data_IF_320625085053
#
_entry.id   IF_320625085053
#
_cell.length_a   1.000
_cell.length_b   1.000
_cell.length_c   1.000
_cell.angle_alpha   90.00
_cell.angle_beta   90.00
_cell.angle_gamma   90.00
#
_symmetry.space_group_name_H-M   'P 1'
#
loop_
_entity.id
_entity.type
_entity.pdbx_description
1 polymer ?
#
# COMPACT_ATOMS: atom_id res chain seq x y z
N UNK A 1 3.11 -1.31 30.70
CA UNK A 1 2.95 -0.02 29.93
C UNK A 1 2.76 -0.44 28.29
N UNK A 2 3.89 -1.27 27.77
CA UNK A 2 4.45 -1.32 26.65
C UNK A 2 3.21 -2.30 25.76
N UNK A 3 2.72 -3.48 26.31
CA UNK A 3 1.64 -4.04 26.24
C UNK A 3 0.44 -3.47 25.79
N UNK A 4 -0.10 -2.88 26.68
CA UNK A 4 -0.90 -1.92 26.59
C UNK A 4 -1.36 -1.04 25.63
N UNK A 5 -0.20 -0.29 25.05
CA UNK A 5 -0.01 0.76 24.14
C UNK A 5 -0.19 -0.24 22.84
N UNK A 6 0.09 -1.13 22.74
CA UNK A 6 0.32 -2.13 21.93
C UNK A 6 -1.03 -2.66 20.99
N UNK A 7 -1.90 -2.71 22.57
CA UNK A 7 -3.40 -3.69 22.24
C UNK A 7 -4.12 -2.37 21.98
N UNK A 8 -3.78 -0.82 22.18
CA UNK A 8 -4.73 0.32 21.56
C UNK A 8 -4.40 0.25 20.18
N UNK A 9 -3.27 0.43 20.11
CA UNK A 9 -2.40 0.51 18.25
C UNK A 9 -3.65 -0.24 17.71
N UNK A 10 -2.95 -1.43 18.24
CA UNK A 10 -3.70 -2.85 17.27
C UNK A 10 -5.48 -2.84 16.73
N UNK A 11 -5.75 -1.77 18.05
CA UNK A 11 -7.18 -2.53 17.49
C UNK A 11 -7.79 -1.21 16.68
N UNK A 12 -6.89 -0.06 16.29
CA UNK A 12 -7.02 1.17 15.47
C UNK A 12 -7.05 0.81 13.83
N UNK A 13 -5.55 -0.43 13.84
CA UNK A 13 -5.69 -0.32 12.48
C UNK A 13 -6.91 -1.66 11.70
N UNK A 14 -7.05 -2.72 12.57
CA UNK A 14 -8.25 -3.51 12.40
C UNK A 14 -9.89 -2.61 12.16
N UNK A 15 -10.15 -1.67 12.86
CA UNK A 15 -11.04 -0.63 12.88
C UNK A 15 -11.00 0.16 11.70
N UNK A 16 -9.68 0.91 10.88
CA UNK A 16 -9.97 1.22 10.18
C UNK A 16 -10.16 0.47 8.88
N UNK A 17 -9.77 -0.99 8.87
CA UNK A 17 -9.47 -2.11 7.49
C UNK A 17 -11.08 -2.29 7.82
N UNK A 18 -11.56 -2.31 8.66
CA UNK A 18 -13.35 -2.84 8.67
C UNK A 18 -13.89 -1.41 7.92
N UNK A 19 -13.87 -0.11 8.25
CA UNK A 19 -14.18 0.78 7.97
C UNK A 19 -14.18 1.09 6.27
N UNK A 20 -12.98 0.63 5.60
CA UNK A 20 -12.72 0.59 4.26
C UNK A 20 -13.34 -0.35 4.04
N UNK A 21 -13.96 -1.90 4.45
CA UNK A 21 -14.64 -2.85 4.03
C UNK A 21 -16.20 -2.06 3.96
N UNK A 22 -16.62 -1.56 4.70
CA UNK A 22 -18.13 -0.97 4.68
C UNK A 22 -18.03 0.16 3.69
N UNK A 23 -16.90 0.88 2.79
CA UNK A 23 -17.03 1.56 2.11
C UNK A 23 -16.57 0.71 0.61
N UNK A 24 -16.65 -0.79 0.51
CA UNK A 24 -16.76 -1.19 -0.33
C UNK A 24 -15.32 -1.91 -0.92
N UNK A 25 -14.49 -1.81 0.00
CA UNK A 25 -13.38 -2.18 -0.03
C UNK A 25 -12.97 -4.13 0.08
N UNK A 26 -12.92 -4.83 -0.68
CA UNK A 26 -12.22 -5.94 -0.39
C UNK A 26 -11.05 -6.10 0.98
N UNK A 27 -11.26 -7.28 1.43
CA UNK A 27 -9.80 -7.43 2.73
C UNK A 27 -8.49 -7.06 2.43
N UNK A 28 -8.38 -7.56 0.83
CA UNK A 28 -7.25 -7.64 0.35
C UNK A 28 -7.17 -6.55 0.19
N UNK A 29 -7.63 -5.44 -0.50
CA UNK A 29 -7.30 -4.03 -1.26
C UNK A 29 -7.34 -3.35 0.32
N UNK A 30 -8.48 -3.61 1.39
CA UNK A 30 -7.83 -2.65 2.43
C UNK A 30 -6.66 -3.23 2.82
N UNK A 31 -6.15 -4.20 3.54
CA UNK A 31 -4.71 -4.37 3.53
C UNK A 31 -3.34 -4.09 2.71
N UNK A 32 -3.70 -3.68 1.50
CA UNK A 32 -2.79 -3.72 0.48
C UNK A 32 -3.02 -1.82 0.19
N UNK A 33 -3.79 -1.02 0.68
CA UNK A 33 -3.52 0.26 0.67
C UNK A 33 -3.54 0.79 2.01
N UNK A 34 -4.00 0.30 3.18
CA UNK A 34 -2.95 0.47 4.42
C UNK A 34 -1.41 0.59 4.55
N UNK A 35 -1.34 -0.77 3.83
CA UNK A 35 0.10 -0.97 4.05
C UNK A 35 0.87 0.02 3.18
N UNK A 36 0.64 0.45 1.98
CA UNK A 36 0.58 1.39 1.16
C UNK A 36 0.93 3.27 1.76
N UNK A 37 0.00 3.09 2.80
CA UNK A 37 -0.64 4.30 3.53
C UNK A 37 0.61 4.39 4.54
N UNK A 38 0.69 3.59 4.85
CA UNK A 38 2.17 2.99 6.23
C UNK A 38 3.54 3.41 6.09
N UNK A 39 3.84 3.02 4.36
CA UNK A 39 4.91 2.37 3.86
C UNK A 39 5.38 3.94 3.21
N UNK A 40 4.14 4.73 2.83
CA UNK A 40 4.28 5.81 1.48
C UNK A 40 4.98 4.97 0.28
N UNK A 41 5.71 6.04 -0.46
CA UNK A 41 5.99 5.83 -2.12
C UNK A 41 7.08 5.00 -1.96
N UNK A 42 6.51 3.96 -2.29
CA UNK A 42 7.51 2.08 -2.45
C UNK A 42 7.54 1.19 -3.52
N UNK A 43 8.41 0.17 -3.40
CA UNK A 43 8.25 -0.84 -4.67
C UNK A 43 7.08 -1.36 -4.27
N UNK A 44 6.16 -2.19 -5.09
CA UNK A 44 4.94 -2.61 -5.03
C UNK A 44 5.92 -4.54 -4.23
N UNK A 45 6.70 -5.14 -4.25
CA UNK A 45 7.53 -5.81 -3.02
C UNK A 45 7.16 -5.29 -1.99
N UNK A 46 7.48 -4.32 -1.54
CA UNK A 46 7.60 -3.85 -0.03
C UNK A 46 6.19 -3.63 0.44
N UNK A 47 5.28 -3.30 -0.35
CA UNK A 47 3.96 -3.16 -0.04
C UNK A 47 3.04 -4.09 -0.06
N UNK A 48 4.08 -5.39 -0.93
CA UNK A 48 3.36 -7.10 -0.93
C UNK A 48 3.77 -7.97 0.61
N UNK A 49 5.04 -7.40 1.34
CA UNK A 49 5.24 -8.41 2.44
C UNK A 49 4.75 -7.60 3.52
N UNK A 50 4.37 -6.25 3.44
CA UNK A 50 3.71 -6.03 4.42
C UNK A 50 1.78 -5.87 4.27
N UNK A 51 1.70 -6.11 3.38
CA UNK A 51 0.18 -6.61 3.25
C UNK A 51 -0.16 -7.92 3.64
N UNK A 52 0.91 -8.83 3.57
CA UNK A 52 1.01 -10.19 3.67
C UNK A 52 -0.36 -10.93 2.15
N UNK A 53 -0.31 -10.02 1.18
CA UNK A 53 -0.70 -10.64 -0.11
C UNK A 53 0.42 -10.40 -0.60
N UNK A 54 0.36 -11.77 -1.70
CA UNK A 54 1.19 -12.18 -3.09
C UNK A 54 1.48 -11.35 -4.17
N UNK A 55 2.43 -10.87 -4.45
CA UNK A 55 3.17 -9.76 -5.27
C UNK A 55 1.63 -9.71 -6.56
N UNK A 56 1.11 -10.89 -7.43
CA UNK A 56 0.39 -10.92 -8.29
C UNK A 56 -1.26 -10.09 -8.02
N UNK A 57 -1.37 -10.72 -6.84
CA UNK A 57 -2.61 -10.15 -6.07
C UNK A 57 -2.62 -8.51 -5.99
N UNK A 58 -1.00 -8.24 -5.57
CA UNK A 58 -1.00 -6.95 -5.36
C UNK A 58 -1.26 -6.18 -6.29
N UNK A 59 -0.82 -6.42 -7.65
CA UNK A 59 -1.22 -5.33 -8.50
C UNK A 59 -2.27 -5.79 -8.71
N UNK A 60 -2.83 -6.66 -9.18
CA UNK A 60 -4.71 -6.42 -9.25
C UNK A 60 -5.18 -5.70 -8.12
N UNK A 61 -4.81 -5.80 -7.05
CA UNK A 61 -5.13 -4.82 -5.77
C UNK A 61 -5.05 -3.08 -6.25
N UNK A 62 -3.48 -2.79 -7.07
CA UNK A 62 -3.26 -1.70 -7.07
C UNK A 62 -3.84 -1.16 -8.15
N UNK A 63 -4.02 -1.82 -9.12
CA UNK A 63 -4.76 -1.41 -10.63
C UNK A 63 -6.63 -1.01 -9.93
N UNK A 64 -7.11 -2.10 -9.59
CA UNK A 64 -8.58 -1.99 -9.04
C UNK A 64 -8.66 -0.61 -7.99
N UNK A 65 -7.77 -0.34 -7.26
CA UNK A 65 -7.67 1.02 -5.90
C UNK A 65 -7.17 2.16 -6.81
N UNK A 66 -6.41 2.11 -8.06
CA UNK A 66 -6.06 3.42 -8.70
C UNK A 66 -7.32 3.81 -9.64
N UNK A 67 -8.22 2.23 -10.35
CA UNK A 67 -9.18 2.83 -11.30
C UNK A 67 -10.05 3.46 -9.86
N UNK A 68 -10.61 3.49 -9.03
CA UNK A 68 -11.43 3.89 -8.39
C UNK A 68 -10.49 5.40 -7.49
N UNK A 69 -9.44 5.60 -8.04
CA UNK A 69 -8.58 6.98 -7.94
C UNK A 69 -8.05 6.78 -6.21
N UNK A 70 -7.86 5.90 -5.81
CA UNK A 70 -7.33 5.65 -3.95
C UNK A 70 -6.05 5.16 -4.17
N UNK A 71 -5.69 5.02 -5.31
CA UNK A 71 -3.65 5.08 -5.16
C UNK A 71 -3.36 5.52 -6.81
N UNK A 72 -2.37 5.38 -6.49
CA UNK A 72 -1.66 6.14 -8.07
C UNK A 72 -0.15 5.56 -8.26
N UNK A 73 0.73 5.06 -9.06
CA UNK A 73 2.00 4.39 -9.49
C UNK A 73 2.76 5.80 -10.33
N UNK A 74 4.07 5.52 -10.20
CA UNK A 74 5.14 6.39 -10.74
C UNK A 74 6.14 5.72 -10.59
N UNK A 75 6.76 5.87 -11.76
CA UNK A 75 8.22 5.60 -12.03
C UNK A 75 9.20 5.94 -11.59
N UNK A 76 9.62 5.60 -10.92
CA UNK A 76 10.98 6.57 -9.98
C UNK A 76 12.23 6.26 -11.33
N UNK A 77 12.53 6.80 -11.91
CA UNK A 77 13.42 7.28 -12.93
C UNK A 77 15.28 7.26 -11.85
N UNK A 78 15.97 6.44 -11.91
CA UNK A 78 16.97 6.64 -11.73
C UNK A 78 17.95 7.75 -13.19
N UNK A 79 18.66 9.09 -12.44
CA UNK A 79 19.19 9.23 -13.48
C UNK A 79 20.22 8.52 -13.85
N UNK A 80 20.12 7.77 -15.32
CA UNK A 80 21.51 7.19 -15.30
C UNK A 80 21.92 8.13 -16.82
N UNK A 81 23.74 8.03 -16.28
CA UNK A 81 24.75 8.87 -16.50
C UNK A 81 24.70 8.78 -18.18
N UNK A 82 23.54 8.09 -18.85
CA UNK A 82 23.23 7.50 -20.35
C UNK A 82 22.11 8.98 -20.80
N UNK A 83 20.82 9.40 -19.64
CA UNK A 83 20.34 10.40 -19.94
C UNK A 83 20.96 11.73 -20.29
N UNK A 84 22.22 12.00 -19.66
CA UNK A 84 23.04 13.11 -19.37
C UNK A 84 23.60 13.49 -20.68
N UNK A 85 23.84 12.69 -22.04
CA UNK A 85 24.75 13.11 -23.62
C UNK A 85 23.71 13.72 -24.14
N UNK A 86 22.37 14.21 -23.84
CA UNK A 86 21.46 14.76 -24.79
C UNK A 86 21.59 16.15 -24.77
N UNK A 87 22.56 16.52 -24.23
CA UNK A 87 23.24 18.28 -24.53
C UNK A 87 24.20 18.61 -25.05
#
# INVERSE_FOLDING_TARGET
MIVLKLNSMMNSMDELKKQLEHLGLSDKESKVYLAALELGPTPVQDISHKAHVNRATTYVMIESLSARGLMSTFQKGVWSAKDMAVF
#
